data_IF_375440556962
#
_entry.id   IF_375440556962
#
_cell.length_a   1.000
_cell.length_b   1.000
_cell.length_c   1.000
_cell.angle_alpha   90.00
_cell.angle_beta   90.00
_cell.angle_gamma   90.00
#
_symmetry.space_group_name_H-M   'P 1'
#
loop_
_entity.id
_entity.type
_entity.pdbx_description
1 polymer ?
#
# COMPACT_ATOMS: atom_id res chain seq x y z
N UNK A 1 -7.53 2.89 4.85
CA UNK A 1 -8.63 1.38 5.11
C UNK A 1 -9.48 1.03 4.21
N UNK A 2 -8.92 -0.16 3.71
CA UNK A 2 -9.70 -0.91 2.34
C UNK A 2 -11.45 -1.05 3.08
N UNK A 3 -12.07 -0.76 2.06
CA UNK A 3 -13.71 -0.20 2.07
C UNK A 3 -14.57 -1.53 2.35
N UNK A 4 -14.11 -2.37 1.24
CA UNK A 4 -14.68 -3.42 1.09
C UNK A 4 -13.92 -4.39 -0.38
N UNK A 5 -14.34 -5.92 0.11
CA UNK A 5 -13.49 -6.84 -0.97
C UNK A 5 -14.96 -7.35 -1.45
N UNK A 6 -14.43 -7.34 -3.30
CA UNK A 6 -15.80 -7.54 -3.93
C UNK A 6 -15.60 -8.83 -4.67
N UNK A 7 -14.15 -9.32 -4.50
CA UNK A 7 -14.36 -10.74 -5.27
C UNK A 7 -12.77 -11.12 -4.82
N UNK A 8 -12.38 -12.55 -4.43
CA UNK A 8 -11.79 -13.50 -3.90
C UNK A 8 -11.14 -14.94 -4.95
N UNK A 9 -9.52 -14.81 -5.90
CA UNK A 9 -9.64 -15.90 -6.18
C UNK A 9 -8.54 -16.66 -5.13
N UNK A 10 -8.74 -17.61 -5.15
CA UNK A 10 -7.33 -18.37 -4.91
C UNK A 10 -6.55 -19.22 -6.34
N UNK A 11 -5.24 -18.57 -6.35
CA UNK A 11 -4.29 -18.95 -7.29
C UNK A 11 -3.33 -20.22 -6.55
N UNK A 12 -2.97 -20.62 -7.59
CA UNK A 12 -1.69 -21.71 -7.48
C UNK A 12 -0.77 -20.96 -8.33
N UNK A 13 0.55 -20.51 -8.09
CA UNK A 13 1.49 -20.15 -8.42
C UNK A 13 2.19 -21.31 -9.28
N UNK A 14 3.09 -21.49 -10.16
CA UNK A 14 3.92 -22.00 -11.38
C UNK A 14 4.38 -22.92 -9.93
N UNK A 15 5.03 -22.45 -9.33
CA UNK A 15 6.00 -23.67 -8.71
C UNK A 15 4.93 -24.52 -7.42
N UNK A 16 4.84 -25.62 -7.65
CA UNK A 16 3.48 -25.94 -7.32
C UNK A 16 3.32 -26.13 -5.71
N UNK A 17 4.37 -25.18 -5.32
CA UNK A 17 4.09 -24.78 -3.84
C UNK A 17 3.81 -23.92 -2.99
N UNK A 18 3.26 -22.66 -3.44
CA UNK A 18 3.28 -21.61 -3.37
C UNK A 18 1.44 -21.43 -3.96
N UNK A 19 0.49 -21.07 -3.01
CA UNK A 19 -0.78 -20.61 -3.41
C UNK A 19 -1.01 -19.27 -2.85
N UNK A 20 -1.27 -18.49 -3.43
CA UNK A 20 -1.77 -16.97 -2.92
C UNK A 20 -3.24 -16.15 -2.81
N UNK A 21 -3.53 -15.65 -2.62
CA UNK A 21 -5.21 -15.53 -2.34
C UNK A 21 -4.95 -13.87 -3.48
N UNK A 22 -5.79 -13.38 -4.61
CA UNK A 22 -6.15 -12.21 -5.11
C UNK A 22 -7.53 -11.53 -4.90
N UNK A 23 -7.48 -10.57 -4.32
CA UNK A 23 -8.34 -9.60 -3.93
C UNK A 23 -8.57 -8.74 -4.79
N UNK A 24 -10.07 -8.56 -4.98
CA UNK A 24 -10.46 -6.98 -5.73
C UNK A 24 -11.04 -6.16 -4.41
N UNK A 25 -10.67 -5.20 -4.48
CA UNK A 25 -10.92 -4.24 -3.29
C UNK A 25 -11.44 -3.25 -3.52
N UNK A 26 -11.98 -2.44 -2.79
CA UNK A 26 -12.48 -0.61 -3.07
C UNK A 26 -11.70 -0.44 -1.75
N UNK A 27 -10.91 1.18 -2.56
CA UNK A 27 -10.23 2.13 -1.54
C UNK A 27 -10.48 3.22 -1.51
N UNK A 28 -10.23 4.34 -0.74
CA UNK A 28 -10.87 5.53 -0.57
C UNK A 28 -8.72 5.97 -1.07
N UNK A 29 -9.14 6.89 -2.16
CA UNK A 29 -8.00 7.21 -3.19
C UNK A 29 -7.20 8.76 -2.23
N UNK A 30 -8.26 9.40 -1.59
CA UNK A 30 -8.24 10.53 -1.00
C UNK A 30 -7.97 10.28 0.29
N UNK A 31 -7.55 9.17 0.91
CA UNK A 31 -6.94 8.76 1.98
C UNK A 31 -5.66 8.60 1.82
N UNK A 32 -4.86 8.62 2.45
CA UNK A 32 -3.22 7.71 2.93
C UNK A 32 -3.34 6.26 2.40
N UNK A 33 -2.41 6.08 1.38
CA UNK A 33 -2.25 4.55 1.14
C UNK A 33 -1.93 3.97 2.36
N UNK A 34 -2.66 2.82 2.32
CA UNK A 34 -2.09 2.09 3.66
C UNK A 34 -0.94 1.40 3.23
N UNK A 35 0.06 1.02 4.22
CA UNK A 35 1.46 0.41 3.99
C UNK A 35 1.78 -0.84 4.85
N UNK A 36 0.36 -1.53 6.01
CA UNK A 36 0.22 -2.71 5.94
C UNK A 36 -1.14 -2.73 6.19
N UNK A 37 -1.05 -4.46 6.20
CA UNK A 37 -2.34 -5.17 6.60
C UNK A 37 -2.31 -5.87 7.83
N UNK A 38 -2.89 -5.85 8.69
CA UNK A 38 -3.04 -6.57 10.18
C UNK A 38 -3.93 -7.86 9.82
N UNK A 39 -3.76 -9.05 9.71
CA UNK A 39 -4.48 -9.95 9.46
C UNK A 39 -4.58 -11.12 10.72
N UNK A 40 -5.38 -11.13 11.20
CA UNK A 40 -5.53 -12.61 12.11
C UNK A 40 -5.93 -13.96 11.35
N UNK A 41 -5.15 -14.71 11.08
CA UNK A 41 -5.69 -15.64 10.04
C UNK A 41 -6.27 -16.79 11.02
N UNK A 42 -6.26 -17.00 12.17
CA UNK A 42 -6.47 -18.13 12.98
C UNK A 42 -7.32 -18.09 14.30
N UNK A 43 -8.11 -16.75 14.03
CA UNK A 43 -8.53 -16.40 15.15
C UNK A 43 -8.68 -16.59 16.60
N UNK A 44 -7.17 -16.69 16.54
CA UNK A 44 -5.88 -16.85 18.04
C UNK A 44 -5.81 -15.65 18.61
N UNK A 45 -5.89 -14.79 18.25
CA UNK A 45 -5.49 -13.19 19.09
C UNK A 45 -4.28 -12.57 18.57
N UNK A 46 -3.76 -14.19 17.10
CA UNK A 46 -2.58 -13.24 16.99
C UNK A 46 -2.46 -12.41 15.68
N UNK A 47 -2.40 -11.29 15.87
CA UNK A 47 -2.41 -10.19 14.81
C UNK A 47 -1.24 -10.63 13.55
N UNK A 48 -1.07 -10.79 12.41
CA UNK A 48 0.30 -11.04 11.77
C UNK A 48 -0.52 -9.05 10.99
N UNK A 49 1.10 -8.55 11.18
CA UNK A 49 1.04 -6.90 10.19
C UNK A 49 1.94 -7.52 9.35
N UNK A 50 1.61 -7.59 8.01
CA UNK A 50 1.65 -8.11 6.30
C UNK A 50 2.07 -6.23 5.56
N UNK A 51 3.25 -6.09 5.11
CA UNK A 51 3.55 -5.35 4.07
C UNK A 51 3.10 -4.72 3.14
N UNK A 52 2.23 -3.85 2.49
CA UNK A 52 2.02 -3.78 1.21
C UNK A 52 2.64 -3.28 0.54
N UNK A 53 3.24 -4.01 -0.83
CA UNK A 53 4.20 -3.34 -1.77
C UNK A 53 2.90 -3.34 -2.87
N UNK A 54 3.14 -2.06 -3.58
CA UNK A 54 1.90 -1.55 -4.68
C UNK A 54 2.66 -1.78 -6.05
N UNK A 55 1.71 -2.19 -7.25
CA UNK A 55 2.52 -2.22 -8.61
C UNK A 55 1.69 -0.67 -9.22
N UNK A 56 2.71 -0.86 -10.07
CA UNK A 56 1.87 0.37 -10.98
C UNK A 56 1.20 1.80 -10.62
N UNK A 57 1.47 2.47 -9.45
CA UNK A 57 1.28 3.62 -8.61
C UNK A 57 1.10 4.70 -8.98
N UNK A 58 0.49 5.02 -10.20
CA UNK A 58 0.13 6.24 -10.71
C UNK A 58 -0.33 7.52 -9.23
N UNK A 59 0.72 9.05 -9.46
CA UNK A 59 0.28 9.94 -9.04
C UNK A 59 0.04 10.01 -7.55
N UNK A 60 0.96 9.32 -7.19
CA UNK A 60 1.08 9.18 -5.57
C UNK A 60 1.98 10.10 -4.83
N UNK A 61 0.86 11.27 -3.96
CA UNK A 61 2.06 12.34 -3.39
C UNK A 61 2.93 11.57 -2.04
N UNK A 62 3.86 11.60 -1.86
CA UNK A 62 4.93 11.21 -0.67
C UNK A 62 4.87 12.48 -0.04
N UNK A 63 3.75 13.77 0.01
CA UNK A 63 4.16 14.11 1.33
C UNK A 63 2.64 14.03 1.59
N UNK A 64 1.65 13.52 1.71
CA UNK A 64 -0.04 13.41 2.19
C UNK A 64 -0.31 12.04 1.77
N UNK A 65 0.98 11.15 1.74
CA UNK A 65 0.15 9.83 1.38
C UNK A 65 -0.98 9.65 0.13
N UNK A 66 -1.48 10.07 -0.33
CA UNK A 66 -2.26 9.88 -1.01
C UNK A 66 -2.25 9.85 -2.63
N UNK A 67 -3.59 9.47 -3.50
CA UNK A 67 -3.54 9.20 -4.73
C UNK A 67 -3.81 10.35 -5.75
N UNK A 68 -3.96 10.65 -6.65
CA UNK A 68 -4.32 10.95 -7.45
C UNK A 68 -3.65 12.71 -8.11
N UNK A 69 -2.37 12.61 -7.01
CA UNK A 69 -1.47 14.39 -7.51
C UNK A 69 -0.33 13.71 -6.94
N UNK A 70 0.88 14.55 -7.35
CA UNK A 70 2.52 14.61 -7.36
C UNK A 70 2.71 15.44 -6.60
N UNK A 71 3.78 15.59 -5.68
CA UNK A 71 4.28 16.12 -4.43
C UNK A 71 4.22 17.38 -5.07
N UNK A 72 4.77 18.04 -6.27
CA UNK A 72 4.59 19.57 -6.28
C UNK A 72 3.11 20.34 -6.23
N UNK A 73 2.29 19.43 -7.11
CA UNK A 73 1.01 19.77 -7.06
C UNK A 73 0.04 19.55 -5.13
N UNK A 74 0.63 19.11 -4.37
CA UNK A 74 0.16 18.80 -2.78
C UNK A 74 0.21 20.25 -1.84
N UNK A 75 -1.41 20.53 -1.76
CA UNK A 75 -1.95 22.01 -1.29
C UNK A 75 -1.77 21.58 0.16
N UNK A 76 -1.74 20.37 0.85
CA UNK A 76 -2.03 20.03 2.02
C UNK A 76 -0.31 20.64 2.91
N UNK A 77 -0.47 21.88 3.86
CA UNK A 77 0.65 21.74 4.56
C UNK A 77 1.01 20.88 5.28
N UNK A 78 2.40 20.65 5.36
CA UNK A 78 3.04 19.90 6.57
C UNK A 78 3.68 20.87 7.46
N UNK A 79 3.31 20.02 8.79
CA UNK A 79 4.17 20.37 9.86
C UNK A 79 6.07 20.18 9.46
N UNK A 80 6.79 20.87 10.41
CA UNK A 80 8.30 21.05 9.29
C UNK A 80 8.64 20.06 10.00
N UNK A 81 8.28 19.43 10.96
CA UNK A 81 9.04 17.94 11.25
C UNK A 81 8.62 16.96 10.28
N UNK A 82 8.08 16.35 9.48
CA UNK A 82 7.43 15.28 8.63
C UNK A 82 7.93 16.16 7.25
N UNK A 83 9.19 17.42 7.58
CA UNK A 83 9.78 17.48 6.08
C UNK A 83 10.70 16.35 5.67
N UNK A 84 10.35 15.39 5.35
CA UNK A 84 11.43 14.32 5.30
C UNK A 84 12.11 14.60 3.90
N UNK A 85 13.16 14.89 4.07
CA UNK A 85 13.81 15.36 2.52
C UNK A 85 13.06 14.67 1.59
N UNK A 86 12.93 15.22 0.86
CA UNK A 86 12.57 14.41 -0.90
C UNK A 86 13.40 13.51 -1.54
N UNK A 87 14.93 13.55 -1.02
CA UNK A 87 15.69 12.21 -1.20
C UNK A 87 15.57 11.01 -0.15
N UNK A 88 14.86 11.28 0.99
CA UNK A 88 14.59 10.54 1.94
C UNK A 88 13.47 9.63 1.69
N UNK A 89 12.04 10.82 1.18
CA UNK A 89 10.96 10.09 0.71
C UNK A 89 10.72 9.22 -0.37
N UNK A 90 11.65 9.49 -1.56
CA UNK A 90 12.07 8.74 -2.59
C UNK A 90 13.10 7.05 -2.15
N UNK A 91 13.72 7.15 -1.21
CA UNK A 91 14.21 6.23 -0.56
C UNK A 91 12.95 4.94 -0.56
N UNK A 92 12.51 5.83 0.51
CA UNK A 92 10.85 4.69 1.46
C UNK A 92 10.20 4.53 0.23
N UNK A 93 9.70 5.03 -0.94
CA UNK A 93 9.50 4.23 -2.10
C UNK A 93 9.81 3.32 -2.58
N UNK A 94 11.29 2.68 -2.66
CA UNK A 94 11.68 1.73 -3.00
C UNK A 94 11.31 0.70 -2.00
N UNK A 95 10.26 0.29 -0.95
CA UNK A 95 10.22 -0.30 0.29
C UNK A 95 8.09 -0.17 0.31
N UNK A 96 7.35 0.63 -0.83
CA UNK A 96 6.48 0.09 -1.40
C UNK A 96 6.00 0.07 -2.57
N UNK A 97 7.47 -0.26 -3.51
CA UNK A 97 6.90 -1.13 -4.97
C UNK A 97 7.22 -2.53 -4.56
N UNK A 98 6.39 -3.30 -5.44
CA UNK A 98 6.93 -4.42 -5.53
C UNK A 98 7.67 -4.23 -6.95
N UNK A 99 8.43 -5.49 -6.39
CA UNK A 99 9.25 -5.83 -7.98
C UNK A 99 8.33 -6.43 -8.70
N UNK A 100 8.54 -6.09 -10.24
CA UNK A 100 7.50 -6.48 -11.63
C UNK A 100 7.88 -7.74 -11.53
N UNK A 101 6.90 -8.73 -11.73
CA UNK A 101 6.93 -10.45 -11.74
C UNK A 101 7.76 -10.91 -13.39
#
# INVERSE_FOLDING_TARGET
MMSEVHDLDLGVASDSLSCFLRARVTMAVDKPLQRYLCVDFLDNGKVIAMLLHYERLMDYCFRCDRLGHVMDECVVEVEKEREVSFNAARKLVVWLQASSP
#
